data_IF_528850763306
#
_entry.id   IF_528850763306
#
_cell.length_a   1.000
_cell.length_b   1.000
_cell.length_c   1.000
_cell.angle_alpha   90.00
_cell.angle_beta   90.00
_cell.angle_gamma   90.00
#
_symmetry.space_group_name_H-M   'P 1'
#
loop_
_entity.id
_entity.type
_entity.pdbx_description
1 polymer ?
#
# COMPACT_ATOMS: atom_id res chain seq x y z
N UNK A 1 -3.87 23.65 3.30
CA UNK A 1 -3.74 22.69 4.73
C UNK A 1 -3.70 21.40 3.95
N UNK A 2 -2.26 20.82 4.43
CA UNK A 2 -2.47 19.37 4.08
C UNK A 2 -3.00 18.36 4.64
N UNK A 3 -3.94 18.05 3.64
CA UNK A 3 -5.45 17.00 4.69
C UNK A 3 -4.75 15.71 4.53
N UNK A 4 -4.40 14.72 5.45
CA UNK A 4 -3.61 13.00 5.50
C UNK A 4 -2.26 13.31 4.70
N UNK A 5 -1.32 13.04 5.20
CA UNK A 5 -0.19 13.25 4.55
C UNK A 5 0.79 11.36 4.54
N UNK A 6 -0.67 11.03 3.34
CA UNK A 6 0.08 9.51 3.02
C UNK A 6 0.63 9.65 1.69
N UNK A 7 0.94 10.85 1.07
CA UNK A 7 1.84 11.45 -0.16
C UNK A 7 2.02 13.22 0.24
N UNK A 8 3.26 13.22 -0.87
CA UNK A 8 4.28 14.48 -0.84
C UNK A 8 4.16 14.73 -2.26
N UNK A 9 4.39 15.88 -2.73
CA UNK A 9 4.53 16.32 -3.99
C UNK A 9 5.65 16.28 -4.05
N UNK A 10 6.25 15.49 -5.19
CA UNK A 10 8.06 15.63 -5.83
C UNK A 10 8.14 17.09 -5.78
N UNK A 11 9.64 17.56 -5.44
CA UNK A 11 9.99 18.65 -6.16
C UNK A 11 10.29 18.54 -7.06
N UNK A 12 10.07 19.47 -7.88
CA UNK A 12 10.20 19.92 -9.32
C UNK A 12 11.37 19.15 -9.82
N UNK A 13 12.68 19.03 -9.38
CA UNK A 13 13.97 19.22 -9.49
C UNK A 13 14.23 17.72 -9.50
N UNK A 14 14.10 16.92 -9.00
CA UNK A 14 14.33 15.81 -9.08
C UNK A 14 14.16 15.07 -10.29
N UNK A 15 14.94 14.19 -10.46
CA UNK A 15 14.92 13.28 -12.26
C UNK A 15 13.87 11.59 -11.50
N UNK A 16 12.73 11.66 -12.17
CA UNK A 16 11.57 11.02 -12.09
C UNK A 16 12.21 10.26 -12.59
N UNK A 17 12.46 8.86 -12.34
CA UNK A 17 13.29 7.58 -13.69
C UNK A 17 11.83 6.77 -13.78
N UNK A 18 10.98 6.62 -12.53
CA UNK A 18 9.67 5.34 -12.53
C UNK A 18 8.52 6.69 -12.43
N UNK A 19 7.34 6.45 -12.91
CA UNK A 19 6.40 7.01 -12.32
C UNK A 19 5.00 5.24 -12.82
N UNK A 20 3.82 5.74 -11.59
CA UNK A 20 3.11 4.79 -11.71
C UNK A 20 1.90 5.72 -12.18
N UNK A 21 0.83 5.34 -13.03
CA UNK A 21 -0.62 5.99 -13.19
C UNK A 21 -1.32 5.86 -11.90
N UNK A 22 -2.12 7.05 -11.63
CA UNK A 22 -3.10 6.45 -10.58
C UNK A 22 -4.47 6.84 -11.38
N UNK A 23 -5.51 6.28 -10.72
CA UNK A 23 -6.87 6.44 -11.34
C UNK A 23 -7.61 6.46 -10.21
N UNK A 24 -8.52 7.86 -10.29
CA UNK A 24 -9.86 8.01 -9.77
C UNK A 24 -11.04 7.03 -9.70
N UNK A 25 -11.40 5.94 -9.12
CA UNK A 25 -12.33 5.51 -9.19
C UNK A 25 -13.47 5.55 -8.01
N UNK A 26 -14.77 6.02 -8.55
CA UNK A 26 -15.83 5.73 -7.68
C UNK A 26 -16.42 4.37 -7.24
N UNK A 27 -16.56 4.28 -5.74
CA UNK A 27 -16.98 3.27 -5.42
C UNK A 27 -17.95 3.29 -3.75
N UNK A 28 -19.01 2.46 -3.56
CA UNK A 28 -19.65 2.82 -2.43
C UNK A 28 -20.17 4.08 -2.05
N UNK A 29 -20.14 5.32 -3.19
CA UNK A 29 -20.10 6.58 -2.60
C UNK A 29 -18.57 7.73 -2.42
N UNK A 30 -18.02 6.98 -2.49
CA UNK A 30 -16.56 7.24 -2.39
C UNK A 30 -15.93 7.36 -2.97
N UNK A 31 -14.77 8.03 -3.31
CA UNK A 31 -13.34 8.30 -4.61
C UNK A 31 -12.44 7.53 -3.83
N UNK A 32 -11.58 6.43 -4.51
CA UNK A 32 -10.73 5.56 -4.26
C UNK A 32 -9.70 5.82 -5.20
N UNK A 33 -8.65 5.79 -4.41
CA UNK A 33 -7.25 6.20 -4.96
C UNK A 33 -7.08 4.66 -5.86
N UNK A 34 -6.62 4.73 -6.97
CA UNK A 34 -6.36 3.05 -7.43
C UNK A 34 -5.10 3.51 -8.12
N UNK A 35 -3.87 2.97 -7.90
CA UNK A 35 -2.55 2.67 -8.46
C UNK A 35 -2.61 1.58 -9.31
N UNK A 36 -1.93 1.83 -10.59
CA UNK A 36 -1.36 0.57 -11.55
C UNK A 36 0.21 0.02 -11.29
N UNK A 37 0.07 -0.75 -9.81
CA UNK A 37 1.58 -0.48 -9.39
C UNK A 37 2.22 -2.18 -10.14
N UNK A 38 1.73 -2.74 -11.29
CA UNK A 38 1.91 -3.97 -12.20
C UNK A 38 3.33 -3.65 -12.70
N UNK A 39 3.32 -2.67 -13.19
CA UNK A 39 5.05 -2.60 -14.11
C UNK A 39 5.92 -2.56 -12.65
N UNK A 40 5.85 -1.64 -11.67
CA UNK A 40 6.58 -2.19 -10.32
C UNK A 40 6.86 -3.48 -9.55
N UNK A 41 5.94 -3.50 -9.64
CA UNK A 41 5.42 -5.12 -8.54
C UNK A 41 6.22 -6.18 -9.94
N UNK A 42 6.91 -6.13 -10.74
CA UNK A 42 7.37 -6.82 -11.99
C UNK A 42 8.98 -7.21 -11.64
N UNK A 43 9.38 -5.40 -11.53
CA UNK A 43 11.07 -5.17 -11.26
C UNK A 43 10.95 -5.52 -9.41
N UNK A 44 10.15 -5.26 -8.55
CA UNK A 44 10.72 -5.75 -6.84
C UNK A 44 10.52 -7.06 -6.98
N UNK A 45 11.15 -7.06 -5.73
CA UNK A 45 11.70 -8.99 -5.55
C UNK A 45 10.68 -8.69 -4.36
N UNK A 46 9.78 -10.17 -4.97
CA UNK A 46 8.86 -10.39 -3.75
C UNK A 46 9.32 -10.77 -2.36
N UNK A 47 8.76 -10.37 -1.24
CA UNK A 47 8.99 -10.74 -0.07
C UNK A 47 8.16 -11.93 0.59
N UNK A 48 8.67 -12.88 0.57
CA UNK A 48 7.90 -14.60 0.99
C UNK A 48 7.83 -14.65 2.82
N UNK A 49 7.24 -13.51 3.78
CA UNK A 49 7.26 -13.31 4.70
C UNK A 49 6.37 -14.84 4.97
N UNK A 50 6.39 -16.12 6.04
CA UNK A 50 5.62 -16.82 5.72
C UNK A 50 4.28 -16.61 6.93
N UNK A 51 3.45 -16.86 5.75
CA UNK A 51 2.06 -16.36 6.61
C UNK A 51 1.95 -17.29 7.45
N UNK A 52 1.19 -18.13 8.55
CA UNK A 52 0.85 -18.70 9.13
C UNK A 52 -0.30 -19.69 8.73
N UNK A 53 -0.40 -21.07 8.58
CA UNK A 53 -1.13 -22.29 7.66
C UNK A 53 -2.21 -21.50 8.26
N UNK A 54 -3.36 -21.48 7.81
CA UNK A 54 -4.85 -21.10 8.05
C UNK A 54 -5.24 -22.51 9.05
N UNK A 55 -4.81 -23.95 8.60
CA UNK A 55 -5.50 -24.93 9.48
C UNK A 55 -4.80 -24.73 11.04
N UNK A 56 -3.28 -24.58 11.30
CA UNK A 56 -3.21 -24.31 12.27
C UNK A 56 -3.73 -22.91 13.45
N UNK A 57 -4.03 -22.16 12.54
CA UNK A 57 -4.73 -20.76 12.88
C UNK A 57 -6.28 -21.30 13.73
N UNK A 58 -6.86 -22.12 12.82
CA UNK A 58 -8.21 -22.34 12.32
C UNK A 58 -8.06 -23.92 14.40
N UNK A 59 -7.78 -24.44 14.47
CA UNK A 59 -7.29 -25.62 15.76
C UNK A 59 -7.18 -24.58 16.65
N UNK A 60 -6.45 -23.73 17.03
CA UNK A 60 -6.80 -22.76 18.37
C UNK A 60 -7.61 -22.07 18.26
N UNK A 61 -8.45 -21.18 17.21
CA UNK A 61 -9.76 -20.72 17.70
C UNK A 61 -11.18 -21.51 17.84
N UNK A 62 -10.97 -23.47 17.10
CA UNK A 62 -12.00 -24.00 17.82
C UNK A 62 -11.70 -24.57 18.81
N UNK A 63 -10.72 -23.98 20.06
CA UNK A 63 -10.89 -24.07 21.09
C UNK A 63 -10.46 -23.33 21.75
N UNK A 64 -11.31 -21.90 21.36
CA UNK A 64 -11.53 -21.17 22.05
C UNK A 64 -12.67 -20.89 23.16
N UNK A 65 -12.94 -20.33 24.07
CA UNK A 65 -14.08 -19.61 24.62
C UNK A 65 -14.72 -18.48 24.25
N UNK A 66 -13.63 -17.72 23.75
CA UNK A 66 -14.76 -16.70 23.27
C UNK A 66 -13.64 -16.08 22.12
N UNK A 67 -14.08 -15.92 21.04
CA UNK A 67 -13.37 -15.27 19.42
C UNK A 67 -14.14 -14.01 19.37
N UNK A 68 -13.01 -12.78 19.54
CA UNK A 68 -13.11 -11.76 18.94
C UNK A 68 -12.54 -11.42 17.94
N UNK A 69 -13.08 -10.78 16.51
CA UNK A 69 -12.40 -10.28 15.86
C UNK A 69 -12.57 -8.50 15.52
N UNK A 70 -11.36 -8.34 15.15
CA UNK A 70 -11.18 -7.18 14.72
C UNK A 70 -10.19 -6.71 13.07
N UNK A 71 -10.82 -5.61 13.22
CA UNK A 71 -10.22 -5.45 11.75
C UNK A 71 -9.25 -3.88 11.40
N UNK A 72 -8.56 -3.63 10.98
CA UNK A 72 -7.22 -2.81 11.20
C UNK A 72 -7.72 -2.05 10.08
N UNK A 73 -8.38 -0.81 10.19
CA UNK A 73 -8.77 0.59 9.41
C UNK A 73 -7.90 0.65 8.24
N UNK A 74 -7.51 0.61 7.33
CA UNK A 74 -6.45 0.97 6.23
C UNK A 74 -4.81 0.73 6.92
N UNK A 75 -5.06 -0.64 6.86
CA UNK A 75 -3.78 -1.32 7.99
C UNK A 75 -2.65 -0.84 7.11
N UNK A 76 -2.51 -1.09 5.49
CA UNK A 76 -1.18 -0.78 4.82
C UNK A 76 -0.91 0.59 5.31
N UNK A 77 -1.52 1.77 5.03
CA UNK A 77 -1.20 3.08 5.00
C UNK A 77 -0.84 3.31 6.28
N UNK A 78 -0.55 2.45 7.54
CA UNK A 78 -0.28 2.81 8.85
C UNK A 78 1.50 2.73 8.63
N UNK A 79 2.16 1.92 7.76
CA UNK A 79 3.24 1.57 7.73
C UNK A 79 4.18 2.60 6.79
N UNK A 80 5.18 2.92 7.38
CA UNK A 80 6.00 3.75 6.24
C UNK A 80 6.63 3.62 5.57
N UNK A 81 6.81 4.39 4.56
CA UNK A 81 7.91 3.46 3.21
C UNK A 81 9.38 4.05 3.90
N UNK A 82 10.60 3.13 3.18
CA UNK A 82 11.53 3.14 3.23
C UNK A 82 12.11 4.26 2.37
N UNK A 83 13.27 4.98 2.65
CA UNK A 83 13.23 6.34 1.69
C UNK A 83 14.20 5.82 0.40
N UNK A 84 14.89 4.55 0.58
CA UNK A 84 14.94 4.11 -1.20
C UNK A 84 14.13 3.56 -1.70
N UNK A 85 12.90 3.29 -1.24
CA UNK A 85 11.61 2.47 -1.48
C UNK A 85 10.42 3.67 -2.65
N UNK A 86 10.83 4.68 -1.69
CA UNK A 86 9.44 6.08 -1.90
C UNK A 86 10.07 6.31 -3.47
N UNK A 87 10.89 5.99 -4.14
CA UNK A 87 11.51 6.04 -5.72
C UNK A 87 11.14 5.57 -6.66
N UNK A 88 10.31 4.28 -5.95
CA UNK A 88 9.48 3.09 -7.15
C UNK A 88 7.94 3.72 -6.53
N UNK A 89 7.37 4.33 -5.82
CA UNK A 89 6.31 4.49 -5.42
C UNK A 89 5.72 6.05 -6.20
N UNK A 90 6.28 6.60 -7.15
CA UNK A 90 6.04 7.79 -7.28
C UNK A 90 4.81 8.20 -8.08
N UNK A 91 4.16 8.76 -8.25
CA UNK A 91 2.73 8.25 -8.97
C UNK A 91 2.64 9.54 -9.95
N UNK A 92 1.90 9.30 -11.03
CA UNK A 92 1.33 10.52 -11.80
C UNK A 92 -0.30 10.65 -11.71
N UNK A 93 -0.91 11.34 -11.40
CA UNK A 93 -2.13 11.89 -11.35
C UNK A 93 -2.43 13.25 -12.28
N UNK A 94 -3.84 13.23 -12.65
CA UNK A 94 -4.32 14.69 -13.48
C UNK A 94 -4.10 16.09 -12.09
N UNK A 95 -3.18 15.66 -11.23
CA UNK A 95 -3.18 16.56 -10.60
C UNK A 95 -1.61 17.31 -10.45
N UNK A 96 -0.96 16.11 -11.04
CA UNK A 96 0.59 16.30 -11.43
C UNK A 96 1.57 14.92 -10.50
N UNK A 97 2.50 15.54 -10.02
CA UNK A 97 3.29 13.80 -9.75
C UNK A 97 3.18 14.00 -8.24
N UNK A 98 3.37 12.97 -7.41
CA UNK A 98 3.38 12.83 -6.01
C UNK A 98 4.04 11.67 -5.71
N UNK A 99 4.78 11.69 -4.41
CA UNK A 99 5.31 10.06 -4.30
C UNK A 99 4.34 9.89 -2.63
N UNK A 100 4.44 8.26 -2.79
CA UNK A 100 4.18 7.87 -1.55
C UNK A 100 4.58 7.26 -0.30
N UNK A 101 4.50 8.41 0.92
CA UNK A 101 5.25 8.73 2.26
C UNK A 101 5.05 7.16 3.27
N UNK A 102 3.73 6.64 2.74
CA UNK A 102 2.63 5.65 3.30
C UNK A 102 2.61 4.01 2.25
N UNK A 103 3.06 3.33 3.35
CA UNK A 103 2.45 1.71 1.63
C UNK A 103 1.29 1.84 1.49
N UNK A 104 1.13 2.22 -0.33
CA UNK A 104 0.15 2.31 -0.77
C UNK A 104 -0.88 0.39 -1.17
N UNK A 105 -1.68 0.84 -1.83
CA UNK A 105 -2.61 -0.61 -1.90
C UNK A 105 -2.42 -1.09 -3.21
N UNK A 106 -1.78 -1.91 -3.59
CA UNK A 106 -2.01 -2.76 -4.51
C UNK A 106 0.19 -3.14 -4.88
N UNK A 107 0.72 -2.81 -4.19
CA UNK A 107 2.02 -3.33 -4.10
C UNK A 107 1.68 -4.87 -3.21
N UNK A 108 2.87 -5.01 -4.20
CA UNK A 108 2.76 -6.45 -4.09
C UNK A 108 3.76 -7.43 -2.71
N UNK A 109 4.65 -6.49 -2.25
CA UNK A 109 5.52 -6.39 -0.80
C UNK A 109 3.83 -5.79 0.52
N UNK A 110 3.76 -5.44 0.23
CA UNK A 110 2.59 -4.68 1.20
C UNK A 110 1.99 -6.07 2.58
N UNK A 111 1.52 -6.78 1.88
CA UNK A 111 0.91 -7.69 3.03
C UNK A 111 1.94 -8.53 3.70
N UNK A 112 2.96 -8.66 3.19
CA UNK A 112 4.29 -9.24 3.63
C UNK A 112 4.54 -8.58 5.09
N UNK A 113 4.92 -7.42 4.93
CA UNK A 113 4.75 -6.31 5.96
C UNK A 113 3.87 -5.72 6.80
N UNK A 114 2.80 -6.39 7.00
CA UNK A 114 1.30 -6.09 7.83
C UNK A 114 1.42 -7.67 8.43
#
# INVERSE_FOLDING_TARGET
MPRNGFHQEVRTQEIVVITTPVLMTWHDGKSRLCGDFRAPNNYTKADRYPIPWIAHALDKLAKAKYITKMDCMKGFHQNGVKPNSMELLIITCHMGISEYTRMPFGIQNAPAHF
#
